data_IF_819830248095
#
_entry.id   IF_819830248095
#
_cell.length_a   1.000
_cell.length_b   1.000
_cell.length_c   1.000
_cell.angle_alpha   90.00
_cell.angle_beta   90.00
_cell.angle_gamma   90.00
#
_symmetry.space_group_name_H-M   'P 1'
#
loop_
_entity.id
_entity.type
_entity.pdbx_description
1 polymer ?
#
# COMPACT_ATOMS: atom_id res chain seq x y z
N UNK A 1 4.39 17.65 -1.98
CA UNK A 1 3.82 16.42 -2.18
C UNK A 1 4.90 15.29 -1.51
N UNK A 2 4.37 14.57 -1.08
CA UNK A 2 5.45 13.23 -0.81
C UNK A 2 4.69 12.65 -0.30
N UNK A 3 4.32 11.07 -0.50
CA UNK A 3 3.45 10.14 0.35
C UNK A 3 4.28 8.94 -0.33
N UNK A 4 4.16 7.71 0.75
CA UNK A 4 4.41 6.60 0.41
C UNK A 4 3.47 5.36 1.02
N UNK A 5 3.37 4.68 0.44
CA UNK A 5 2.78 3.27 0.85
C UNK A 5 3.54 2.31 1.91
N UNK A 6 3.28 1.79 2.62
CA UNK A 6 4.36 0.94 3.59
C UNK A 6 4.03 -0.41 4.04
N UNK A 7 4.60 -1.06 3.08
CA UNK A 7 4.14 -2.95 3.33
C UNK A 7 5.23 -3.65 4.37
N UNK A 8 4.84 -4.26 5.00
CA UNK A 8 5.76 -5.44 5.77
C UNK A 8 5.83 -6.28 4.39
N UNK A 9 6.82 -7.18 4.10
CA UNK A 9 6.70 -7.94 2.83
C UNK A 9 7.30 -9.28 3.67
N UNK A 10 6.91 -10.16 3.64
CA UNK A 10 8.00 -11.48 3.56
C UNK A 10 7.82 -12.41 2.84
N UNK A 11 8.99 -12.84 2.37
CA UNK A 11 9.55 -13.68 1.01
C UNK A 11 10.51 -14.53 1.40
N UNK A 12 10.53 -15.62 0.58
CA UNK A 12 11.63 -16.82 0.81
C UNK A 12 12.74 -17.06 -0.80
N UNK A 13 13.48 -17.00 0.03
CA UNK A 13 15.04 -17.56 -1.39
C UNK A 13 14.74 -18.53 -1.80
N UNK A 14 14.96 -18.25 -3.29
CA UNK A 14 15.08 -19.62 -4.09
C UNK A 14 16.07 -20.54 -4.10
N UNK A 15 16.42 -21.49 -3.62
CA UNK A 15 17.66 -22.98 -3.98
C UNK A 15 17.75 -23.82 -4.65
N UNK A 16 19.55 -23.62 -5.37
CA UNK A 16 19.60 -24.79 -6.16
C UNK A 16 19.25 -25.99 -5.81
N UNK A 17 19.14 -26.99 -6.78
CA UNK A 17 18.58 -28.01 -5.83
C UNK A 17 20.14 -28.82 -4.89
N UNK A 18 19.75 -28.88 -3.98
CA UNK A 18 20.61 -29.88 -3.03
C UNK A 18 21.54 -28.62 -2.12
N UNK A 19 20.91 -27.31 -2.61
CA UNK A 19 21.21 -26.93 -1.21
C UNK A 19 20.04 -25.73 -0.51
N UNK A 20 20.45 -25.95 0.98
CA UNK A 20 19.61 -25.46 1.86
C UNK A 20 20.19 -23.98 2.38
N UNK A 21 18.87 -23.22 2.86
CA UNK A 21 19.77 -22.16 3.19
C UNK A 21 18.36 -21.88 4.88
N UNK A 22 19.25 -21.26 5.85
CA UNK A 22 18.78 -21.33 7.11
C UNK A 22 19.26 -19.95 7.59
N UNK A 23 18.17 -18.80 8.31
CA UNK A 23 16.74 -18.69 7.63
C UNK A 23 16.53 -18.86 5.87
N UNK A 24 15.44 -19.50 5.22
CA UNK A 24 14.99 -19.53 3.84
C UNK A 24 14.16 -18.26 3.50
N UNK A 25 13.56 -18.03 4.82
CA UNK A 25 12.53 -16.50 5.09
C UNK A 25 12.72 -15.45 5.67
N UNK A 26 12.75 -14.54 5.10
CA UNK A 26 13.02 -13.05 5.45
C UNK A 26 12.00 -11.96 5.30
N UNK A 27 12.10 -11.02 6.33
CA UNK A 27 11.12 -10.06 6.45
C UNK A 27 11.86 -8.81 5.80
N UNK A 28 10.80 -8.00 5.07
CA UNK A 28 11.45 -6.74 4.98
C UNK A 28 10.23 -5.43 4.59
N UNK A 29 10.66 -4.09 4.96
CA UNK A 29 10.03 -3.22 4.64
C UNK A 29 9.90 -2.83 3.09
N UNK A 30 8.67 -2.12 2.57
CA UNK A 30 8.78 -1.41 0.79
C UNK A 30 8.20 -0.39 1.28
N UNK A 31 8.59 0.47 1.00
CA UNK A 31 8.21 1.66 0.57
C UNK A 31 7.73 2.15 -0.82
N UNK A 32 6.22 2.41 -1.26
CA UNK A 32 6.20 2.86 -2.36
C UNK A 32 5.84 4.11 -2.85
N UNK A 33 6.31 4.49 -3.45
CA UNK A 33 5.98 6.12 -3.61
C UNK A 33 4.43 6.28 -4.32
N UNK A 34 3.49 7.13 -3.79
CA UNK A 34 2.47 7.38 -3.98
C UNK A 34 2.52 7.81 -5.34
N UNK A 35 1.72 7.90 -6.21
CA UNK A 35 1.50 8.94 -7.72
C UNK A 35 0.71 10.05 -6.88
N UNK A 36 0.74 11.19 -7.65
CA UNK A 36 -0.10 12.76 -6.88
C UNK A 36 -1.58 12.18 -7.39
N UNK A 37 -2.33 12.75 -6.01
CA UNK A 37 -3.57 12.95 -6.00
C UNK A 37 -4.03 13.56 -7.75
N UNK A 38 -4.83 13.07 -8.25
CA UNK A 38 -5.79 13.31 -10.11
C UNK A 38 -4.84 13.14 -10.75
N UNK A 39 -3.66 12.55 -10.61
CA UNK A 39 -2.71 11.96 -11.53
C UNK A 39 -2.86 10.18 -12.23
N UNK A 40 -2.79 10.00 -12.95
CA UNK A 40 -2.50 8.24 -13.47
C UNK A 40 -2.07 7.38 -12.21
N UNK A 41 -3.22 6.25 -11.74
CA UNK A 41 -2.04 5.37 -10.55
C UNK A 41 -2.28 5.95 -8.99
N UNK A 42 -3.11 7.36 -8.96
CA UNK A 42 -3.28 7.75 -7.79
C UNK A 42 -4.01 7.07 -6.48
N UNK A 43 -5.24 6.25 -7.04
CA UNK A 43 -6.12 5.25 -6.71
C UNK A 43 -5.44 3.88 -6.36
N UNK A 44 -4.01 3.86 -6.41
CA UNK A 44 -3.44 2.51 -6.07
C UNK A 44 -4.20 1.62 -4.45
N UNK A 45 -4.87 2.87 -3.43
CA UNK A 45 -5.17 2.57 -2.37
C UNK A 45 -6.81 1.64 -2.41
N UNK A 46 -7.12 2.81 -3.16
CA UNK A 46 -8.56 2.37 -3.31
C UNK A 46 -8.73 0.86 -3.79
N UNK A 47 -8.05 0.62 -4.78
CA UNK A 47 -7.83 -0.82 -5.61
C UNK A 47 -6.89 -1.99 -5.18
N UNK A 48 -6.33 -1.55 -4.12
CA UNK A 48 -5.29 -2.37 -3.41
C UNK A 48 -5.97 -2.70 -1.91
N UNK A 49 -6.36 -1.62 -0.79
CA UNK A 49 -6.86 -1.66 0.40
C UNK A 49 -7.67 -1.88 0.46
N UNK A 50 -8.44 -2.31 1.94
CA UNK A 50 -9.44 -2.39 2.74
C UNK A 50 -9.44 -2.21 3.92
N UNK A 51 -9.99 -1.53 4.42
CA UNK A 51 -10.16 -1.21 6.24
C UNK A 51 -8.70 -0.68 6.90
N UNK A 52 -7.81 -0.27 6.19
CA UNK A 52 -6.25 -0.51 6.25
C UNK A 52 -5.72 -1.75 6.15
N UNK A 53 -5.94 -2.83 5.50
CA UNK A 53 -5.80 -3.86 4.95
C UNK A 53 -5.42 -4.10 3.75
N UNK A 54 -4.32 -5.33 3.14
CA UNK A 54 -4.47 -6.01 1.77
C UNK A 54 -6.12 -6.68 1.80
N UNK A 55 -6.35 -5.81 0.20
CA UNK A 55 -7.71 -6.67 0.15
C UNK A 55 -7.80 -7.80 -0.62
N UNK A 56 -6.72 -8.29 -1.53
CA UNK A 56 -6.49 -9.17 -2.28
C UNK A 56 -5.28 -9.73 -1.93
N UNK A 57 -5.04 -10.96 -1.08
CA UNK A 57 -3.77 -11.22 -0.57
C UNK A 57 -2.81 -11.89 -2.06
N UNK A 58 -3.29 -12.22 -2.93
CA UNK A 58 -2.55 -13.37 -3.71
C UNK A 58 -2.40 -12.10 -5.21
N UNK A 59 -3.13 -11.21 -5.00
CA UNK A 59 -2.54 -9.45 -6.12
C UNK A 59 -1.28 -8.62 -5.14
N UNK A 60 -1.89 -8.67 -4.19
CA UNK A 60 -0.49 -8.05 -3.14
C UNK A 60 0.69 -9.03 -2.93
N UNK A 61 0.41 -10.08 -3.20
CA UNK A 61 2.01 -10.92 -3.46
C UNK A 61 2.57 -10.75 -4.07
N UNK A 62 1.84 -10.41 -5.91
CA UNK A 62 2.10 -10.81 -7.13
C UNK A 62 2.89 -9.12 -7.57
N UNK A 63 2.41 -8.33 -6.81
CA UNK A 63 2.97 -6.67 -6.60
C UNK A 63 4.23 -7.13 -5.72
N UNK A 64 4.04 -7.07 -4.52
CA UNK A 64 5.44 -7.71 -3.66
C UNK A 64 6.41 -8.15 -4.01
N UNK A 65 6.06 -9.83 -5.49
CA UNK A 65 7.51 -9.80 -6.51
C UNK A 65 7.75 -9.44 -6.99
N UNK A 66 7.27 -8.56 -7.90
CA UNK A 66 7.17 -7.35 -8.67
C UNK A 66 8.76 -6.85 -8.26
N UNK A 67 8.18 -6.10 -7.11
CA UNK A 67 8.98 -4.91 -6.31
C UNK A 67 10.18 -5.50 -5.68
N UNK A 68 9.96 -6.58 -4.96
CA UNK A 68 11.69 -7.80 -4.66
C UNK A 68 12.11 -8.18 -5.61
N UNK A 69 11.99 -8.72 -7.04
CA UNK A 69 12.20 -9.51 -7.60
C UNK A 69 11.96 -11.17 -7.73
N UNK A 70 11.49 -11.32 -6.41
CA UNK A 70 11.69 -12.82 -5.30
C UNK A 70 10.13 -13.34 -5.04
N UNK A 71 9.95 -14.38 -4.32
CA UNK A 71 8.35 -15.22 -4.36
C UNK A 71 8.36 -14.34 -2.77
N UNK A 72 7.14 -13.58 -2.93
CA UNK A 72 6.99 -13.06 -1.81
C UNK A 72 5.32 -14.06 -1.07
N UNK A 73 5.76 -14.10 -0.11
CA UNK A 73 5.03 -15.14 0.89
C UNK A 73 4.12 -14.58 1.75
N UNK A 74 3.95 -13.56 2.36
CA UNK A 74 2.93 -12.23 2.30
C UNK A 74 3.18 -11.15 2.76
N UNK A 75 2.03 -10.39 2.62
CA UNK A 75 1.94 -8.66 2.49
C UNK A 75 1.21 -8.21 3.65
N UNK A 76 1.62 -7.40 4.60
CA UNK A 76 0.62 -6.56 5.02
C UNK A 76 0.58 -4.94 5.06
N UNK A 77 -0.32 -4.29 4.65
CA UNK A 77 -0.04 -2.66 4.69
C UNK A 77 -0.01 -2.23 5.72
N UNK A 78 0.83 -1.07 6.28
CA UNK A 78 1.49 -0.29 7.72
C UNK A 78 0.96 0.72 7.80
N UNK A 79 1.37 1.70 7.09
CA UNK A 79 0.69 3.38 7.01
C UNK A 79 0.86 3.71 5.31
N UNK A 80 0.26 4.19 4.99
CA UNK A 80 0.27 5.94 4.44
C UNK A 80 1.16 6.54 5.29
N UNK A 81 2.47 6.80 4.69
CA UNK A 81 3.51 8.14 5.09
C UNK A 81 3.04 9.25 3.98
N UNK A 82 3.10 10.26 4.98
CA UNK A 82 2.49 11.35 3.71
C UNK A 82 2.87 12.87 4.30
N UNK A 83 3.40 13.54 4.02
CA UNK A 83 3.11 14.95 4.37
C UNK A 83 1.53 15.63 4.11
N UNK A 84 1.77 16.99 5.22
CA UNK A 84 0.48 17.40 4.84
C UNK A 84 -0.06 17.93 3.73
N UNK A 85 0.36 18.53 2.63
CA UNK A 85 0.33 19.16 1.04
C UNK A 85 -0.48 18.04 0.73
N UNK A 86 0.35 16.69 0.20
CA UNK A 86 -0.62 15.60 0.00
C UNK A 86 -1.38 14.89 0.26
N UNK A 87 -1.46 15.26 1.51
CA UNK A 87 -2.82 14.48 2.55
C UNK A 87 -4.28 15.99 1.89
N UNK A 88 -4.13 17.29 2.18
CA UNK A 88 -4.68 17.94 1.44
C UNK A 88 -5.32 17.45 0.02
N UNK A 89 -4.44 17.39 -0.54
CA UNK A 89 -4.32 17.32 -1.97
C UNK A 89 -5.45 16.15 -2.43
N UNK A 90 -5.12 14.91 -1.71
CA UNK A 90 -5.85 13.78 -1.27
C UNK A 90 -7.10 14.13 -0.99
N UNK A 91 -7.51 14.61 0.13
CA UNK A 91 -9.04 14.83 0.51
C UNK A 91 -9.66 15.65 -0.23
N UNK A 92 -9.38 16.87 -1.26
CA UNK A 92 -9.59 17.87 -2.35
C UNK A 92 -10.05 16.49 -3.46
N UNK A 93 -9.17 15.58 -4.06
CA UNK A 93 -10.05 15.07 -5.30
C UNK A 93 -10.73 13.62 -4.67
N UNK A 94 -10.70 13.27 -3.60
CA UNK A 94 -11.81 12.53 -3.00
C UNK A 94 -13.25 13.06 -2.82
N UNK A 95 -13.15 14.48 -2.06
CA UNK A 95 -14.45 15.65 -2.03
C UNK A 95 -14.91 15.75 -3.63
N UNK A 96 -14.15 15.65 -4.76
CA UNK A 96 -14.77 15.95 -5.94
C UNK A 96 -15.05 15.05 -6.65
N UNK A 97 -14.92 13.45 -6.05
CA UNK A 97 -15.18 12.12 -7.02
C UNK A 97 -15.97 11.24 -5.88
N UNK A 98 -16.64 11.91 -4.47
CA UNK A 98 -17.06 11.43 -3.15
C UNK A 98 -18.07 9.33 -3.97
N UNK A 99 -18.74 10.00 -4.69
CA UNK A 99 -19.63 8.71 -5.39
C UNK A 99 -18.52 7.65 -5.83
N UNK A 100 -17.30 7.90 -6.18
CA UNK A 100 -16.70 6.65 -7.00
C UNK A 100 -16.44 5.74 -5.88
N UNK A 101 -16.31 6.11 -4.40
CA UNK A 101 -15.45 5.80 -3.11
C UNK A 101 -16.62 5.28 -2.40
N UNK A 102 -18.54 4.96 -3.03
CA UNK A 102 -19.18 5.10 -2.56
C UNK A 102 -19.45 5.51 -0.93
N UNK A 103 -19.65 6.85 -0.58
CA UNK A 103 -19.19 7.63 0.73
C UNK A 103 -19.44 8.75 0.63
N UNK A 104 -20.23 8.92 2.03
CA UNK A 104 -21.12 10.31 1.98
C UNK A 104 -19.75 11.58 2.45
N UNK A 105 -18.98 11.13 2.81
CA UNK A 105 -17.97 12.12 3.12
C UNK A 105 -16.41 11.64 2.98
N UNK A 106 -15.27 12.42 2.75
CA UNK A 106 -13.96 12.38 2.83
C UNK A 106 -13.07 10.95 3.96
N UNK A 107 -13.61 11.86 5.08
CA UNK A 107 -12.51 10.46 5.89
C UNK A 107 -13.69 9.65 6.28
N UNK A 108 -14.95 9.21 5.59
CA UNK A 108 -15.31 7.88 5.51
C UNK A 108 -14.89 7.40 4.61
N UNK A 109 -14.61 8.09 3.21
CA UNK A 109 -13.35 7.38 2.37
C UNK A 109 -12.16 6.94 2.66
N UNK A 110 -11.63 7.78 3.56
CA UNK A 110 -10.46 7.48 4.09
C UNK A 110 -10.16 6.48 4.80
N UNK A 111 -11.22 6.33 5.79
CA UNK A 111 -11.27 5.11 7.23
C UNK A 111 -11.59 3.59 6.45
N UNK A 112 -12.48 3.37 5.12
CA UNK A 112 -12.99 3.29 4.75
C UNK A 112 -12.02 2.09 3.76
N UNK A 113 -10.69 3.03 3.22
CA UNK A 113 -9.46 2.10 2.44
C UNK A 113 -8.53 1.87 3.55
N UNK A 114 -7.97 2.76 3.99
CA UNK A 114 -6.84 2.65 4.45
C UNK A 114 -7.08 2.80 6.15
N UNK A 115 -8.33 2.72 6.72
CA UNK A 115 -8.36 2.54 8.50
C UNK A 115 -7.63 3.65 9.28
N UNK A 116 -7.51 3.17 10.11
CA UNK A 116 -6.46 4.35 11.08
C UNK A 116 -4.97 4.81 10.51
N UNK A 117 -4.83 3.81 9.47
CA UNK A 117 -3.06 3.95 9.30
C UNK A 117 -2.66 5.17 8.21
N UNK A 118 -3.02 6.51 8.28
CA UNK A 118 -2.57 7.59 8.16
C UNK A 118 -1.88 8.23 8.71
N UNK A 119 -0.60 8.58 8.12
CA UNK A 119 0.98 9.01 9.08
C UNK A 119 1.30 10.28 8.53
N UNK A 120 1.01 11.43 9.16
CA UNK A 120 1.34 13.08 8.63
C UNK A 120 3.08 12.91 9.15
N UNK A 121 4.38 13.49 8.19
CA UNK A 121 5.48 13.80 8.40
C UNK A 121 5.68 15.43 8.15
N UNK A 122 6.39 15.92 8.95
CA UNK A 122 6.53 17.29 8.84
C UNK A 122 7.64 17.35 7.71
#
# INVERSE_FOLDING_TARGET
MRAEYVFSVRFGVETASGVNADPRTFETVVEVRADPPGEDGWMFFRDALWRGEVNDERYARELASEWLSVPAESVSFRELRTDEEYLDALKDEISDSLDRFNADAVDEALTKYLGSSIHVRP
#
